data_IF_263866648116
#
_entry.id   IF_263866648116
#
_cell.length_a   1.000
_cell.length_b   1.000
_cell.length_c   1.000
_cell.angle_alpha   90.00
_cell.angle_beta   90.00
_cell.angle_gamma   90.00
#
_symmetry.space_group_name_H-M   'P 1'
#
loop_
_entity.id
_entity.type
_entity.pdbx_description
1 polymer ?
#
# COMPACT_ATOMS: atom_id res chain seq x y z
N UNK A 1 -22.34 41.58 8.80
CA UNK A 1 -21.15 40.82 8.65
C UNK A 1 -20.30 41.28 9.22
N UNK A 2 -19.62 41.24 10.04
CA UNK A 2 -18.43 41.43 11.05
C UNK A 2 -17.45 40.95 10.42
N UNK A 3 -16.43 41.63 10.56
CA UNK A 3 -14.53 41.74 9.73
C UNK A 3 -14.17 40.60 9.41
N UNK A 4 -14.70 39.23 10.90
CA UNK A 4 -14.30 37.92 10.79
C UNK A 4 -15.03 37.25 9.28
N UNK A 5 -16.08 37.33 9.17
CA UNK A 5 -17.18 36.95 7.96
C UNK A 5 -16.45 36.94 6.76
N UNK A 6 -16.02 38.40 6.29
CA UNK A 6 -15.32 38.78 4.84
C UNK A 6 -13.97 38.14 4.81
N UNK A 7 -13.39 38.05 5.81
CA UNK A 7 -11.89 37.24 6.11
C UNK A 7 -12.34 35.60 5.49
N UNK A 8 -13.20 35.09 6.20
CA UNK A 8 -13.48 33.59 5.87
C UNK A 8 -13.63 33.59 4.66
N UNK A 9 -14.42 34.18 3.94
CA UNK A 9 -14.91 34.02 2.78
C UNK A 9 -13.47 34.62 1.39
N UNK A 10 -12.60 35.64 1.68
CA UNK A 10 -11.55 35.88 1.06
C UNK A 10 -10.70 34.73 1.19
N UNK A 11 -10.46 33.73 1.90
CA UNK A 11 -9.55 32.55 2.15
C UNK A 11 -9.91 31.21 1.23
N UNK A 12 -10.86 31.27 0.55
CA UNK A 12 -11.21 29.91 -0.39
C UNK A 12 -10.62 29.78 -1.30
N UNK A 13 -9.97 31.30 -2.12
CA UNK A 13 -9.83 31.28 -3.38
C UNK A 13 -8.55 31.77 -4.11
N UNK A 14 -7.64 31.84 -3.13
CA UNK A 14 -5.92 32.17 -3.25
C UNK A 14 -5.39 31.83 -2.33
N UNK A 15 -3.83 31.95 -2.27
CA UNK A 15 -2.57 32.05 -0.96
C UNK A 15 -2.24 32.97 -0.80
N UNK A 16 -2.77 33.83 0.31
CA UNK A 16 -2.29 34.61 0.60
C UNK A 16 -0.85 34.92 1.67
N UNK A 17 0.41 35.06 1.48
CA UNK A 17 1.18 35.00 2.61
C UNK A 17 0.80 36.27 2.95
N UNK A 18 0.79 36.32 4.19
CA UNK A 18 0.80 37.49 5.53
C UNK A 18 1.59 37.72 6.29
N UNK A 19 2.69 38.00 6.65
CA UNK A 19 3.48 38.42 7.50
C UNK A 19 2.75 39.30 8.65
N UNK A 20 2.24 39.17 9.59
CA UNK A 20 1.78 39.96 11.13
C UNK A 20 2.99 40.39 11.76
N UNK A 21 3.63 41.63 11.29
CA UNK A 21 4.15 42.52 12.29
C UNK A 21 3.77 43.47 12.94
N UNK A 22 2.94 43.08 14.22
CA UNK A 22 2.26 44.00 15.26
C UNK A 22 2.86 43.24 16.41
N UNK A 23 3.73 44.34 16.73
CA UNK A 23 4.79 44.29 18.43
C UNK A 23 3.70 44.11 19.64
N UNK A 24 2.66 44.68 20.12
CA UNK A 24 2.45 44.95 21.44
C UNK A 24 0.45 44.25 21.29
N UNK A 25 0.26 43.01 20.78
CA UNK A 25 -0.86 42.76 21.50
C UNK A 25 -0.36 40.76 21.98
N UNK A 26 -0.95 40.95 23.24
CA UNK A 26 -0.39 39.96 24.03
C UNK A 26 -0.51 38.08 23.38
N UNK A 27 0.44 37.54 23.24
CA UNK A 27 0.87 36.25 22.78
C UNK A 27 0.29 34.83 23.34
N UNK A 28 -1.13 35.46 23.91
CA UNK A 28 -1.08 34.39 24.67
C UNK A 28 -2.66 33.63 24.25
N UNK A 29 -3.13 34.17 23.36
CA UNK A 29 -4.67 34.05 23.02
C UNK A 29 -4.60 33.45 21.46
N UNK A 30 -3.62 33.90 20.42
CA UNK A 30 -3.42 33.09 19.29
C UNK A 30 -2.60 31.43 19.33
N UNK A 31 -1.97 30.72 20.26
CA UNK A 31 -1.26 29.85 20.33
C UNK A 31 -2.44 28.67 20.23
N UNK A 32 -3.46 29.18 20.77
CA UNK A 32 -4.35 27.91 21.66
C UNK A 32 -5.85 28.32 20.74
N UNK A 33 -5.79 28.51 19.57
CA UNK A 33 -6.26 28.76 18.62
C UNK A 33 -5.56 27.97 17.86
N UNK A 34 -4.73 27.35 17.27
CA UNK A 34 -3.78 26.37 16.38
C UNK A 34 -3.96 25.10 17.29
N UNK A 35 -4.08 24.97 18.18
CA UNK A 35 -4.12 23.65 18.69
C UNK A 35 -5.68 22.95 18.72
N UNK A 36 -6.33 24.05 18.41
CA UNK A 36 -7.83 23.40 17.87
C UNK A 36 -7.76 23.34 16.42
N UNK A 37 -7.10 23.58 15.69
CA UNK A 37 -7.30 23.33 14.18
C UNK A 37 -6.53 22.13 13.62
N UNK A 38 -5.88 21.05 14.09
CA UNK A 38 -5.88 19.73 13.85
C UNK A 38 -6.97 19.14 13.04
N UNK A 39 -7.85 19.80 12.55
CA UNK A 39 -8.53 18.91 11.50
C UNK A 39 -8.41 19.75 10.01
N UNK A 40 -8.24 19.37 8.98
CA UNK A 40 -8.58 20.12 7.38
C UNK A 40 -7.21 20.39 6.75
N UNK A 41 -6.25 19.97 7.10
CA UNK A 41 -5.43 19.70 6.01
C UNK A 41 -4.54 19.06 6.11
N UNK A 42 -4.26 18.05 5.34
CA UNK A 42 -3.84 16.52 5.40
C UNK A 42 -2.43 16.62 5.49
N UNK A 43 -1.84 16.85 6.90
CA UNK A 43 -0.41 16.23 6.87
C UNK A 43 -0.46 14.83 6.85
N UNK A 44 -0.14 13.75 5.79
CA UNK A 44 -0.13 12.30 5.93
C UNK A 44 1.09 12.53 6.62
N UNK A 45 0.68 11.90 8.03
CA UNK A 45 1.86 11.50 9.44
C UNK A 45 2.05 10.04 8.46
N UNK A 46 3.29 10.17 8.14
CA UNK A 46 3.80 8.41 7.76
C UNK A 46 3.68 7.62 8.64
N UNK A 47 2.57 6.98 9.30
CA UNK A 47 1.89 6.25 10.42
C UNK A 47 3.38 4.73 9.83
N UNK A 48 3.92 4.15 10.87
CA UNK A 48 4.56 3.10 10.69
C UNK A 48 3.71 1.99 10.69
N UNK A 49 2.78 1.49 9.51
CA UNK A 49 1.92 0.51 9.41
C UNK A 49 2.27 -0.85 9.34
N UNK A 50 2.03 -1.98 10.18
CA UNK A 50 2.35 -3.33 9.51
C UNK A 50 1.88 -3.86 8.82
N UNK A 51 2.28 -4.07 7.46
CA UNK A 51 1.17 -4.90 6.16
C UNK A 51 1.12 -6.27 6.90
N UNK A 52 2.09 -7.04 7.52
CA UNK A 52 2.29 -8.38 7.38
C UNK A 52 0.82 -8.77 8.95
N UNK A 53 0.40 -7.28 9.52
CA UNK A 53 -0.69 -7.59 10.75
C UNK A 53 -1.77 -7.17 9.80
N UNK A 54 -1.88 -6.41 8.97
CA UNK A 54 -3.35 -5.93 7.93
C UNK A 54 -3.13 -7.23 7.08
N UNK A 55 -2.25 -7.91 6.63
CA UNK A 55 -2.61 -9.50 5.93
C UNK A 55 -3.59 -10.60 7.17
N UNK A 56 -2.89 -10.54 7.91
CA UNK A 56 -3.43 -11.34 9.51
C UNK A 56 -5.22 -11.10 9.25
N UNK A 57 -5.21 -9.64 9.81
CA UNK A 57 -6.45 -9.44 9.69
C UNK A 57 -7.51 -9.82 8.80
N UNK A 58 -6.96 -9.25 7.53
CA UNK A 58 -7.59 -9.95 6.16
C UNK A 58 -7.68 -11.23 6.46
N UNK A 59 -6.85 -12.07 6.45
CA UNK A 59 -6.51 -13.46 6.80
C UNK A 59 -8.36 -14.06 7.86
N UNK A 60 -7.76 -13.59 9.02
CA UNK A 60 -8.94 -13.75 9.93
C UNK A 60 -10.54 -13.40 9.90
N UNK A 61 -10.04 -12.59 9.28
CA UNK A 61 -11.92 -11.99 8.90
C UNK A 61 -12.46 -13.04 7.91
N UNK A 62 -11.64 -12.87 6.78
CA UNK A 62 -12.48 -14.01 5.95
C UNK A 62 -12.49 -15.45 6.14
N UNK A 63 -11.45 -15.91 6.93
CA UNK A 63 -11.54 -17.32 7.63
C UNK A 63 -12.55 -17.85 8.82
N UNK A 64 -13.24 -16.62 9.49
CA UNK A 64 -13.94 -16.76 10.82
C UNK A 64 -12.66 -17.34 12.21
N UNK A 65 -11.56 -17.75 11.64
CA UNK A 65 -11.20 -18.79 12.52
C UNK A 65 -9.39 -18.54 12.63
N UNK A 66 -8.96 -18.65 13.84
CA UNK A 66 -7.50 -17.90 14.12
C UNK A 66 -6.76 -19.41 13.62
N UNK A 67 -6.98 -20.70 13.63
CA UNK A 67 -6.32 -21.52 13.39
C UNK A 67 -6.27 -21.87 11.65
N UNK A 68 -7.40 -21.50 11.20
CA UNK A 68 -7.63 -21.36 9.18
C UNK A 68 -6.96 -20.73 8.70
N UNK A 69 -6.95 -19.33 9.58
CA UNK A 69 -6.11 -18.35 9.16
C UNK A 69 -4.64 -18.67 8.72
N UNK A 70 -4.23 -18.89 9.95
CA UNK A 70 -2.82 -19.32 10.55
C UNK A 70 -2.33 -20.22 9.57
N UNK A 71 -3.16 -21.15 8.68
CA UNK A 71 -2.93 -22.29 8.27
C UNK A 71 -2.62 -21.81 6.41
N UNK A 72 -3.90 -20.93 6.18
CA UNK A 72 -3.18 -19.88 5.33
C UNK A 72 -2.40 -19.30 5.04
N UNK A 73 -1.79 -18.37 6.14
CA UNK A 73 -0.71 -18.01 5.58
C UNK A 73 0.90 -18.55 6.45
N UNK A 74 0.59 -19.81 6.42
CA UNK A 74 1.97 -20.75 6.61
C UNK A 74 2.45 -20.06 7.81
N UNK A 75 1.88 -20.12 8.75
CA UNK A 75 2.57 -19.62 10.32
C UNK A 75 1.75 -20.10 11.49
N UNK A 76 2.13 -20.04 12.53
CA UNK A 76 2.18 -20.10 14.06
C UNK A 76 0.66 -19.73 14.13
N UNK A 77 -0.54 -20.35 14.70
CA UNK A 77 -0.91 -19.40 15.40
C UNK A 77 -0.84 -18.49 16.50
N UNK A 78 0.10 -18.34 17.14
CA UNK A 78 0.44 -17.43 17.96
C UNK A 78 1.64 -16.10 17.45
N UNK A 79 2.10 -16.67 16.42
CA UNK A 79 2.67 -15.42 15.47
C UNK A 79 1.11 -14.59 14.59
N UNK A 80 0.50 -15.18 14.22
CA UNK A 80 -0.25 -14.98 13.61
C UNK A 80 -1.42 -13.90 14.53
N UNK A 81 -1.81 -13.99 16.40
CA UNK A 81 -1.72 -13.31 17.06
C UNK A 81 -1.53 -11.95 17.18
N UNK A 82 0.05 -12.30 17.33
CA UNK A 82 1.11 -10.84 17.57
C UNK A 82 0.79 -10.10 16.75
N UNK A 83 0.55 -10.54 15.22
CA UNK A 83 0.83 -9.75 14.17
C UNK A 83 -0.59 -9.03 14.28
N UNK A 84 -1.93 -9.60 14.79
CA UNK A 84 -3.18 -8.96 14.59
C UNK A 84 -2.58 -7.70 15.77
N UNK A 85 -2.38 -8.22 17.11
CA UNK A 85 -2.50 -7.10 18.25
C UNK A 85 -1.55 -6.30 17.79
N UNK A 86 -0.21 -6.30 17.15
CA UNK A 86 0.62 -5.01 16.97
C UNK A 86 -0.07 -4.37 16.12
N UNK A 87 -0.79 -4.70 15.14
CA UNK A 87 -1.62 -3.70 13.92
C UNK A 87 -2.68 -3.13 14.86
N UNK A 88 -3.40 -3.86 15.50
CA UNK A 88 -4.38 -3.08 16.62
C UNK A 88 -3.84 -1.94 17.56
N UNK A 89 -2.63 -2.53 18.21
CA UNK A 89 -2.13 -1.20 18.87
C UNK A 89 -1.57 -0.13 18.34
N UNK A 90 -1.07 -0.26 16.93
CA UNK A 90 -0.78 0.92 16.09
C UNK A 90 -1.82 1.66 15.69
N UNK A 91 -3.00 0.97 15.47
CA UNK A 91 -4.70 2.12 14.97
C UNK A 91 -5.25 2.39 16.27
N UNK A 92 -4.66 1.78 17.68
CA UNK A 92 -5.43 1.91 18.88
C UNK A 92 -6.97 1.65 18.94
N UNK A 93 -7.07 0.34 17.95
CA UNK A 93 -8.73 0.22 18.20
C UNK A 93 -8.65 -0.97 17.96
N UNK A 94 -9.48 -1.99 18.32
CA UNK A 94 -9.95 -3.51 18.52
C UNK A 94 -10.41 -3.81 16.85
N UNK A 95 -9.65 -4.60 15.66
CA UNK A 95 -10.67 -5.27 14.96
C UNK A 95 -11.32 -6.37 15.40
N UNK A 96 -11.05 -6.94 15.88
CA UNK A 96 -11.15 -8.38 16.23
C UNK A 96 -12.09 -8.43 17.58
N UNK A 97 -13.10 -9.01 17.90
CA UNK A 97 -13.07 -8.92 19.60
C UNK A 97 -13.10 -10.56 19.44
N UNK A 98 -12.71 -11.48 20.86
CA UNK A 98 -12.50 -12.98 21.05
C UNK A 98 -13.50 -12.90 21.99
N UNK A 99 -14.73 -13.85 22.25
CA UNK A 99 -14.69 -14.70 23.51
C UNK A 99 -13.93 -15.98 23.30
N UNK A 100 -14.31 -16.85 24.77
CA UNK A 100 -14.25 -18.20 25.07
C UNK A 100 -14.76 -19.20 23.54
N UNK A 101 -15.72 -18.96 23.24
CA UNK A 101 -16.84 -20.14 22.68
C UNK A 101 -16.76 -18.93 20.77
N UNK A 102 -16.71 -17.58 20.95
CA UNK A 102 -16.91 -16.89 18.93
C UNK A 102 -15.87 -16.07 19.39
N UNK A 103 -15.57 -15.57 17.63
CA UNK A 103 -14.49 -14.72 17.25
C UNK A 103 -15.79 -13.49 16.58
N UNK A 104 -15.71 -12.25 16.16
CA UNK A 104 -16.61 -11.60 15.74
C UNK A 104 -15.50 -10.19 15.18
N UNK A 105 -15.52 -9.84 14.04
CA UNK A 105 -15.15 -8.79 13.21
C UNK A 105 -16.10 -7.19 14.35
N UNK A 106 -14.81 -6.58 14.66
CA UNK A 106 -15.68 -5.27 15.23
C UNK A 106 -16.03 -4.27 14.00
N UNK A 107 -17.54 -3.50 15.00
CA UNK A 107 -17.21 -2.03 13.76
C UNK A 107 -16.45 -1.87 12.83
N UNK A 108 -15.63 -1.28 13.79
CA UNK A 108 -14.26 -0.79 12.97
C UNK A 108 -13.66 -1.56 12.04
N UNK A 109 -13.70 -3.06 12.53
CA UNK A 109 -13.02 -3.88 11.87
C UNK A 109 -13.59 -4.17 10.49
N UNK A 110 -14.94 -3.96 10.23
CA UNK A 110 -15.67 -4.14 9.17
C UNK A 110 -15.71 -2.57 8.00
N UNK A 111 -15.52 -2.09 8.96
CA UNK A 111 -15.35 -0.54 8.26
C UNK A 111 -14.05 -0.21 7.50
N UNK A 112 -13.02 -1.38 8.18
CA UNK A 112 -11.73 -1.23 7.70
C UNK A 112 -11.20 -2.28 6.89
N UNK A 113 -12.25 -3.80 6.92
CA UNK A 113 -11.50 -4.73 6.03
C UNK A 113 -11.76 -4.49 4.76
N UNK A 114 -12.66 -3.65 3.90
CA UNK A 114 -12.66 -3.87 2.46
C UNK A 114 -11.58 -2.34 1.93
N UNK A 115 -10.88 -1.80 2.95
CA UNK A 115 -10.10 -0.74 2.84
C UNK A 115 -8.60 -1.41 2.69
N UNK A 116 -8.17 -2.53 4.03
CA UNK A 116 -7.19 -3.13 3.94
C UNK A 116 -6.81 -4.03 2.67
N UNK A 117 -7.86 -4.87 2.45
CA UNK A 117 -8.07 -5.67 1.02
C UNK A 117 -7.67 -4.57 -0.08
N UNK A 118 -8.15 -3.40 -0.47
CA UNK A 118 -7.95 -2.64 -2.02
C UNK A 118 -6.25 -2.26 -1.39
N UNK A 119 -5.38 -2.14 0.20
CA UNK A 119 -4.10 -1.69 0.02
C UNK A 119 -3.30 -2.70 -0.70
N UNK A 120 -3.40 -4.06 0.57
CA UNK A 120 -2.48 -5.23 -0.23
C UNK A 120 -2.95 -5.12 -1.73
N UNK A 121 -4.29 -5.40 -2.16
CA UNK A 121 -3.73 -5.84 -3.41
C UNK A 121 -3.20 -4.70 -4.55
N UNK A 122 -3.76 -3.52 -4.58
CA UNK A 122 -2.62 -2.06 -4.84
C UNK A 122 -1.07 -1.99 -5.04
N UNK A 123 -0.71 -2.97 -3.86
CA UNK A 123 1.41 -3.16 -3.40
C UNK A 123 1.53 -4.39 -4.45
N UNK A 124 0.52 -5.06 -4.43
CA UNK A 124 0.59 -6.63 -5.29
C UNK A 124 0.29 -6.57 -6.70
N UNK A 125 -0.47 -5.64 -7.14
CA UNK A 125 -0.28 -4.75 -8.32
C UNK A 125 0.64 -4.37 -9.04
N UNK A 126 1.26 -2.89 -7.78
CA UNK A 126 2.27 -2.96 -8.51
C UNK A 126 3.93 -3.23 -8.42
N UNK A 127 3.75 -4.48 -7.41
CA UNK A 127 4.85 -5.04 -7.45
C UNK A 127 5.29 -6.01 -8.73
N UNK A 128 4.20 -6.82 -9.47
CA UNK A 128 3.76 -7.56 -10.16
C UNK A 128 4.25 -6.22 -11.74
N UNK A 129 3.84 -4.91 -11.80
CA UNK A 129 4.13 -4.70 -13.00
C UNK A 129 5.57 -4.36 -13.10
N UNK A 130 6.50 -3.69 -12.14
CA UNK A 130 7.86 -4.16 -11.51
C UNK A 130 8.63 -5.37 -12.42
N UNK A 131 8.33 -6.23 -11.72
CA UNK A 131 8.85 -7.66 -12.66
C UNK A 131 8.77 -7.91 -13.88
N UNK A 132 7.25 -7.50 -14.46
CA UNK A 132 6.92 -7.72 -15.91
C UNK A 132 8.18 -6.37 -16.68
N UNK A 133 8.47 -5.29 -15.85
CA UNK A 133 9.60 -4.30 -16.86
C UNK A 133 11.02 -4.84 -16.87
N UNK A 134 11.36 -5.22 -15.50
CA UNK A 134 12.38 -5.73 -15.64
C UNK A 134 13.11 -7.24 -16.63
N UNK A 135 11.83 -7.88 -16.66
CA UNK A 135 11.83 -9.04 -17.88
C UNK A 135 12.23 -8.04 -19.25
N UNK A 136 11.65 -7.05 -19.48
CA UNK A 136 11.46 -6.69 -20.76
C UNK A 136 12.57 -5.86 -20.98
N UNK A 137 13.73 -5.35 -20.46
CA UNK A 137 15.08 -4.95 -20.84
C UNK A 137 16.07 -6.43 -20.70
N UNK A 138 15.69 -7.52 -20.09
CA UNK A 138 16.66 -8.25 -20.38
C UNK A 138 16.39 -9.23 -20.94
N UNK A 139 15.51 -9.65 -22.46
CA UNK A 139 15.39 -10.61 -22.90
C UNK A 139 15.12 -10.19 -24.79
N UNK A 140 16.63 -10.18 -25.26
CA UNK A 140 16.54 -10.66 -26.30
C UNK A 140 16.20 -12.12 -26.52
N UNK A 141 15.00 -12.35 -26.49
CA UNK A 141 14.70 -13.74 -26.57
C UNK A 141 14.51 -14.38 -28.21
N UNK A 142 15.66 -15.17 -28.25
CA UNK A 142 15.91 -15.54 -29.50
C UNK A 142 15.08 -17.20 -29.22
N UNK A 143 13.93 -17.00 -29.67
CA UNK A 143 12.99 -18.30 -30.07
C UNK A 143 13.36 -19.08 -31.30
N UNK A 144 14.23 -20.53 -30.74
CA UNK A 144 14.51 -21.41 -31.64
C UNK A 144 13.57 -22.54 -31.77
N UNK A 145 12.64 -22.18 -32.67
CA UNK A 145 12.19 -23.30 -32.97
C UNK A 145 12.81 -24.44 -34.32
N UNK A 146 12.64 -25.78 -33.42
CA UNK A 146 13.56 -26.58 -34.35
C UNK A 146 12.14 -26.80 -35.18
N UNK A 147 12.40 -26.16 -36.29
CA UNK A 147 11.97 -27.00 -37.40
C UNK A 147 11.76 -28.67 -37.51
N UNK A 148 10.41 -29.72 -36.98
CA UNK A 148 10.02 -30.49 -37.29
C UNK A 148 9.33 -30.90 -38.66
N UNK A 149 10.12 -30.37 -39.86
CA UNK A 149 9.16 -30.52 -41.14
C UNK A 149 9.67 -32.04 -41.69
N UNK A 150 8.91 -32.75 -41.46
CA UNK A 150 9.80 -34.14 -42.07
C UNK A 150 9.31 -34.16 -43.72
N UNK A 151 10.14 -33.51 -44.67
CA UNK A 151 9.93 -33.47 -45.91
C UNK A 151 10.80 -33.10 -46.41
N UNK A 152 11.78 -34.18 -47.57
CA UNK A 152 12.42 -33.38 -48.78
C UNK A 152 13.87 -32.81 -48.48
N UNK A 153 14.78 -33.37 -48.57
CA UNK A 153 15.85 -33.38 -49.14
C UNK A 153 15.58 -32.41 -50.65
N UNK A 154 16.45 -31.12 -50.41
CA UNK A 154 17.31 -30.54 -51.64
C UNK A 154 18.80 -30.30 -51.08
N UNK A 155 19.27 -30.73 -51.58
CA UNK A 155 20.61 -30.54 -51.79
C UNK A 155 20.73 -29.10 -52.34
N UNK A 156 21.19 -28.01 -51.50
CA UNK A 156 21.77 -27.17 -52.21
C UNK A 156 22.71 -25.74 -51.37
N UNK A 157 24.32 -25.79 -51.47
CA UNK A 157 25.00 -24.60 -51.68
C UNK A 157 25.37 -24.51 -50.04
N UNK A 158 26.36 -24.89 -49.81
CA UNK A 158 27.53 -24.44 -49.15
C UNK A 158 28.34 -23.13 -49.49
N UNK A 159 27.63 -21.75 -49.17
CA UNK A 159 28.45 -21.05 -48.74
C UNK A 159 28.61 -20.06 -47.33
N UNK A 160 29.64 -20.54 -46.93
CA UNK A 160 30.61 -19.29 -46.05
C UNK A 160 30.23 -18.00 -45.25
N UNK A 161 29.91 -18.06 -44.31
CA UNK A 161 30.23 -17.05 -43.57
C UNK A 161 30.62 -17.05 -42.22
N UNK A 162 31.75 -17.19 -41.34
CA UNK A 162 32.00 -17.71 -40.55
C UNK A 162 33.65 -17.70 -40.19
N UNK A 163 34.02 -16.64 -40.92
CA UNK A 163 35.55 -16.28 -40.42
C UNK A 163 35.12 -14.52 -39.45
N UNK A 164 36.19 -14.27 -38.80
CA UNK A 164 36.57 -13.36 -38.28
C UNK A 164 35.45 -12.98 -36.90
N UNK A 165 35.55 -13.31 -35.33
CA UNK A 165 36.22 -12.71 -34.42
C UNK A 165 36.73 -12.85 -33.10
N UNK A 166 37.13 -13.63 -32.87
CA UNK A 166 38.09 -14.15 -31.24
C UNK A 166 39.79 -14.16 -31.44
N UNK A 167 40.26 -13.45 -31.45
CA UNK A 167 42.16 -13.24 -31.06
C UNK A 167 41.93 -14.43 -29.88
#
# INVERSE_FOLDING_TARGET
MNGAENLVHTRIGNPVDVCFTNPDTSEMHFVAALDKEATSHGTFRMQRLDLLGVQAFISIAEAGSFNVAAHHLYISPTALTRRLQKLEATLGLPLIERTTRSMTVTRVGMEFLPKAIRIVRELASALDELKIKATQDSDEVVMGCPANDRGQSTRGNRARAWSALAE
#
